data_IF_220837573326
#
_entry.id   IF_220837573326
#
_cell.length_a   1.000
_cell.length_b   1.000
_cell.length_c   1.000
_cell.angle_alpha   90.00
_cell.angle_beta   90.00
_cell.angle_gamma   90.00
#
_symmetry.space_group_name_H-M   'P 1'
#
loop_
_entity.id
_entity.type
_entity.pdbx_description
1 polymer ?
#
# COMPACT_ATOMS: atom_id res chain seq x y z
N UNK A 1 -13.68 -22.86 29.25
CA UNK A 1 -14.30 -22.04 28.37
C UNK A 1 -13.58 -22.73 26.93
N UNK A 2 -14.66 -23.20 26.53
CA UNK A 2 -14.25 -23.39 24.68
C UNK A 2 -14.38 -21.75 23.72
N UNK A 3 -13.48 -21.31 24.13
CA UNK A 3 -13.42 -20.16 23.84
C UNK A 3 -13.49 -20.21 21.61
N UNK A 4 -15.12 -19.84 21.47
CA UNK A 4 -15.18 -20.16 19.81
C UNK A 4 -14.42 -19.05 19.27
N UNK A 5 -12.67 -19.03 19.22
CA UNK A 5 -11.86 -18.91 18.38
C UNK A 5 -11.94 -19.41 17.22
N UNK A 6 -12.13 -19.82 16.13
CA UNK A 6 -11.66 -20.06 15.02
C UNK A 6 -10.25 -19.78 14.64
N UNK A 7 -9.21 -20.64 14.70
CA UNK A 7 -7.99 -20.41 14.03
C UNK A 7 -8.51 -20.13 12.03
N UNK A 8 -9.24 -20.34 11.69
CA UNK A 8 -9.67 -20.42 10.53
C UNK A 8 -10.01 -19.10 9.95
N UNK A 9 -9.97 -18.59 8.01
CA UNK A 9 -9.48 -17.47 7.45
C UNK A 9 -11.09 -16.83 7.93
N UNK A 10 -11.43 -15.75 8.05
CA UNK A 10 -12.56 -15.60 7.98
C UNK A 10 -13.35 -14.89 6.98
N UNK A 11 -12.65 -15.09 5.60
CA UNK A 11 -13.18 -14.96 4.60
C UNK A 11 -13.74 -16.32 3.82
N UNK A 12 -13.51 -17.53 4.83
CA UNK A 12 -13.98 -18.72 4.73
C UNK A 12 -13.41 -19.80 3.30
N UNK A 13 -11.60 -19.24 3.01
CA UNK A 13 -10.69 -19.89 1.74
C UNK A 13 -10.41 -21.02 2.94
N UNK A 14 -10.71 -21.60 3.76
CA UNK A 14 -10.39 -23.22 4.81
C UNK A 14 -9.39 -23.30 5.43
N UNK A 15 -8.35 -21.58 4.56
CA UNK A 15 -6.75 -21.64 5.44
C UNK A 15 -6.81 -21.30 6.93
N UNK A 16 -5.83 -21.61 7.64
CA UNK A 16 -5.72 -20.76 8.76
C UNK A 16 -5.42 -19.23 8.58
N UNK A 17 -6.33 -18.58 9.45
CA UNK A 17 -6.56 -17.39 9.15
C UNK A 17 -5.21 -16.69 9.64
N UNK A 18 -4.36 -16.56 10.00
CA UNK A 18 -2.95 -15.89 9.81
C UNK A 18 -3.04 -14.02 9.90
N UNK A 19 -2.36 -13.18 10.12
CA UNK A 19 -2.92 -12.00 10.19
C UNK A 19 -2.09 -11.81 8.67
N UNK A 20 -1.28 -12.12 8.37
CA UNK A 20 -0.50 -12.29 6.98
C UNK A 20 -1.39 -13.17 5.97
N UNK A 21 -1.80 -14.11 5.98
CA UNK A 21 -2.73 -14.69 5.33
C UNK A 21 -4.29 -14.12 5.10
N UNK A 22 -4.93 -13.27 6.06
CA UNK A 22 -5.83 -12.61 5.62
C UNK A 22 -5.57 -11.17 5.74
N UNK A 23 -4.43 -10.65 5.57
CA UNK A 23 -4.27 -9.53 4.81
C UNK A 23 -3.53 -9.53 3.37
N UNK A 24 -2.97 -10.76 3.29
CA UNK A 24 -2.64 -10.96 1.78
C UNK A 24 -2.54 -12.38 1.01
N UNK A 25 -2.22 -13.50 2.02
CA UNK A 25 -1.88 -14.98 1.18
C UNK A 25 -3.42 -15.43 0.65
N UNK A 26 -4.74 -14.56 1.20
CA UNK A 26 -5.84 -15.23 0.78
C UNK A 26 -6.41 -14.57 -0.41
N UNK A 27 -7.19 -15.80 -1.05
CA UNK A 27 -7.26 -15.07 -2.59
C UNK A 27 -8.42 -14.24 -2.30
N UNK A 28 -9.56 -14.26 -1.54
CA UNK A 28 -10.02 -13.35 -1.84
C UNK A 28 -9.62 -11.99 -1.05
N UNK A 29 -8.68 -11.28 -0.55
CA UNK A 29 -7.78 -10.32 -0.24
C UNK A 29 -7.00 -9.88 -1.43
N UNK A 30 -6.58 -10.44 -2.10
CA UNK A 30 -5.86 -10.89 -3.52
C UNK A 30 -6.43 -10.11 -4.44
N UNK A 31 -7.96 -10.38 -4.50
CA UNK A 31 -8.93 -9.96 -5.58
C UNK A 31 -9.59 -8.69 -5.12
N UNK A 32 -9.54 -7.99 -3.88
CA UNK A 32 -9.28 -7.24 -3.27
C UNK A 32 -8.74 -6.29 -3.62
N UNK A 33 -7.25 -6.38 -3.52
CA UNK A 33 -6.06 -5.54 -3.36
C UNK A 33 -5.74 -5.56 -5.11
N UNK A 34 -6.13 -6.16 -6.39
CA UNK A 34 -5.84 -5.84 -7.35
C UNK A 34 -7.31 -4.67 -8.08
N UNK A 35 -8.11 -4.91 -7.35
CA UNK A 35 -8.82 -3.72 -7.59
C UNK A 35 -9.10 -2.70 -7.29
N UNK A 36 -8.24 -2.39 -5.95
CA UNK A 36 -7.73 -1.36 -4.79
C UNK A 36 -6.76 -0.69 -6.30
N UNK A 37 -6.14 -1.31 -6.55
CA UNK A 37 -4.60 -0.94 -7.48
C UNK A 37 -5.05 -0.48 -8.43
N UNK A 38 -6.13 -1.41 -9.31
CA UNK A 38 -7.06 -0.70 -10.70
C UNK A 38 -7.30 0.66 -10.60
N UNK A 39 -8.16 0.80 -9.51
CA UNK A 39 -8.54 1.80 -9.00
C UNK A 39 -7.68 2.82 -8.61
N UNK A 40 -6.72 3.02 -8.24
CA UNK A 40 -5.34 3.95 -7.87
C UNK A 40 -4.78 4.42 -9.49
N UNK A 41 -4.65 2.80 -9.95
CA UNK A 41 -4.02 3.63 -11.15
C UNK A 41 -4.83 4.50 -12.69
N UNK A 42 -5.81 3.95 -11.95
CA UNK A 42 -6.48 5.28 -12.86
C UNK A 42 -6.69 6.86 -12.41
N UNK A 43 -7.02 6.72 -11.06
CA UNK A 43 -7.11 7.85 -10.31
C UNK A 43 -5.71 8.77 -10.48
N UNK A 44 -4.61 8.22 -10.38
CA UNK A 44 -3.57 8.42 -10.40
C UNK A 44 -3.01 8.55 -11.81
N UNK A 45 -3.39 8.18 -12.77
CA UNK A 45 -2.79 7.72 -13.81
C UNK A 45 -1.11 7.06 -13.97
N UNK A 46 -0.94 6.18 -12.70
CA UNK A 46 0.31 5.53 -12.82
C UNK A 46 0.02 4.52 -12.83
N UNK A 47 1.28 3.37 -13.02
CA UNK A 47 1.31 1.88 -12.88
C UNK A 47 2.14 1.71 -12.18
N UNK A 48 1.07 1.48 -11.18
CA UNK A 48 1.33 0.89 -9.69
C UNK A 48 2.01 -0.79 -9.87
N UNK A 49 3.29 -0.96 -9.76
CA UNK A 49 3.33 -2.64 -8.97
C UNK A 49 3.45 -2.23 -7.69
N UNK A 50 1.95 -1.97 -6.99
CA UNK A 50 1.30 -2.37 -5.58
C UNK A 50 1.65 -3.99 -5.49
N UNK A 51 3.16 -4.22 -5.06
CA UNK A 51 3.03 -5.26 -3.84
C UNK A 51 2.40 -4.33 -2.73
N UNK A 52 0.99 -5.19 -1.97
CA UNK A 52 0.38 -4.73 -1.12
C UNK A 52 1.27 -5.18 0.21
N UNK A 53 2.20 -5.65 0.28
CA UNK A 53 3.38 -5.71 1.31
C UNK A 53 4.04 -4.07 1.11
N UNK A 54 4.72 -3.90 -0.11
CA UNK A 54 5.53 -2.58 0.11
C UNK A 54 4.36 -1.57 0.45
N UNK A 55 3.55 -1.12 0.42
CA UNK A 55 2.28 -0.56 -0.03
C UNK A 55 1.90 -0.27 2.05
N UNK A 56 1.72 -1.40 2.36
CA UNK A 56 1.08 -1.69 3.62
C UNK A 56 2.49 -2.12 4.84
N UNK A 57 3.14 -2.14 4.41
CA UNK A 57 4.60 -2.58 5.14
C UNK A 57 5.79 -2.08 4.95
N UNK A 58 5.69 -1.11 4.30
CA UNK A 58 6.98 0.03 3.45
C UNK A 58 7.90 -0.69 3.52
N UNK A 59 8.09 -2.14 2.99
CA UNK A 59 8.75 -3.06 2.98
C UNK A 59 9.70 -1.98 1.27
N UNK A 60 10.52 -1.41 0.52
CA UNK A 60 11.02 -0.76 -0.21
C UNK A 60 11.35 -1.80 -0.68
N UNK A 61 10.98 -2.67 -2.22
CA UNK A 61 11.51 -3.41 -3.45
C UNK A 61 13.15 -2.32 -3.50
N UNK A 62 13.77 -3.00 -3.31
CA UNK A 62 15.09 -2.74 -4.69
C UNK A 62 14.43 -2.69 -5.93
N UNK A 63 13.49 -2.28 -6.53
CA UNK A 63 13.38 -2.03 -7.63
C UNK A 63 13.98 -1.39 -8.74
N UNK A 64 14.80 -1.08 -9.53
CA UNK A 64 14.99 -0.12 -9.82
C UNK A 64 14.04 0.90 -10.51
N UNK A 65 13.77 2.20 -10.34
CA UNK A 65 12.83 2.49 -10.70
C UNK A 65 13.03 2.98 -12.09
N UNK A 66 12.52 2.77 -12.97
CA UNK A 66 12.86 3.51 -14.25
C UNK A 66 12.34 4.90 -14.10
N UNK A 67 13.64 5.48 -14.06
CA UNK A 67 13.58 6.97 -14.21
C UNK A 67 13.09 7.47 -13.46
N UNK A 68 12.62 7.77 -11.97
CA UNK A 68 11.86 8.82 -11.34
C UNK A 68 13.27 9.50 -11.40
N UNK A 69 13.08 10.75 -12.22
CA UNK A 69 14.14 11.79 -12.01
C UNK A 69 14.35 12.45 -10.73
N UNK A 70 15.35 11.86 -9.90
CA UNK A 70 15.54 12.12 -8.19
C UNK A 70 15.82 13.84 -8.27
N UNK A 71 16.16 14.75 -9.58
CA UNK A 71 16.09 15.68 -9.69
C UNK A 71 14.68 16.93 -9.20
N UNK A 72 13.40 15.87 -9.76
CA UNK A 72 12.42 16.73 -10.03
C UNK A 72 11.42 16.28 -7.90
N UNK A 73 11.96 15.32 -7.44
CA UNK A 73 11.70 15.30 -6.36
C UNK A 73 12.43 16.40 -5.06
N UNK A 74 13.80 16.08 -5.65
CA UNK A 74 14.26 17.72 -4.41
C UNK A 74 13.69 18.82 -4.73
N UNK A 75 12.73 19.30 -5.94
CA UNK A 75 12.64 20.54 -6.48
C UNK A 75 11.10 20.65 -5.84
N UNK A 76 10.35 19.33 -5.98
CA UNK A 76 9.24 19.29 -5.30
C UNK A 76 9.18 19.45 -3.57
N UNK A 77 10.44 18.51 -2.90
CA UNK A 77 10.28 18.98 -1.75
C UNK A 77 10.99 20.10 -1.32
N UNK A 78 11.83 20.72 -1.75
CA UNK A 78 11.90 22.01 -1.53
C UNK A 78 10.50 22.98 -2.00
N UNK A 79 9.53 22.88 -3.01
CA UNK A 79 8.73 24.04 -3.26
C UNK A 79 7.58 23.43 -1.93
N UNK A 80 7.70 22.06 -1.57
CA UNK A 80 6.61 22.00 -0.61
C UNK A 80 6.84 22.91 0.94
N UNK A 81 8.20 23.10 0.81
CA UNK A 81 8.95 23.33 2.42
C UNK A 81 8.75 24.87 2.09
N UNK A 82 9.08 25.96 0.92
CA UNK A 82 8.36 26.99 0.71
C UNK A 82 6.85 27.36 0.93
N UNK A 83 5.81 26.63 0.22
CA UNK A 83 4.99 26.58 0.95
C UNK A 83 4.26 26.51 2.73
N UNK A 84 5.15 25.87 3.13
CA UNK A 84 4.81 25.59 4.77
C UNK A 84 5.10 26.48 5.57
N UNK A 85 5.83 27.79 5.15
CA UNK A 85 6.48 28.82 6.26
C UNK A 85 5.33 29.83 6.12
N UNK A 86 4.52 29.72 5.62
CA UNK A 86 3.56 31.11 5.73
C UNK A 86 2.24 31.39 6.20
N UNK A 87 2.01 29.65 6.58
CA UNK A 87 0.85 29.33 7.57
C UNK A 87 1.44 29.20 8.80
N UNK A 88 2.52 29.32 9.76
CA UNK A 88 2.52 29.23 11.16
C UNK A 88 3.27 30.89 11.83
N UNK A 89 2.57 32.17 11.23
CA UNK A 89 2.37 33.42 11.74
C UNK A 89 1.20 34.00 11.34
N UNK A 90 0.16 33.55 12.34
CA UNK A 90 -1.07 34.58 12.74
C UNK A 90 -1.50 34.18 13.81
#
# INVERSE_FOLDING_TARGET
>A
MNNGVTDKCWHGCAMNGTLIHLLWHCPETQTFWLKIRDYLCKLFEINFLLDPAVGLLGKQREQPQKNFNIHTLSQIMSLLKENQTDEDVS
#
